data_IF_480351763758
#
_entry.id   IF_480351763758
#
_cell.length_a   1.000
_cell.length_b   1.000
_cell.length_c   1.000
_cell.angle_alpha   90.00
_cell.angle_beta   90.00
_cell.angle_gamma   90.00
#
_symmetry.space_group_name_H-M   'P 1'
#
loop_
_entity.id
_entity.type
_entity.pdbx_description
1 polymer ?
#
# COMPACT_ATOMS: atom_id res chain seq x y z
N UNK A 1 17.11 4.45 -9.08
CA UNK A 1 15.94 3.41 -8.74
C UNK A 1 15.82 3.47 -7.56
N UNK A 2 13.76 3.31 -7.55
CA UNK A 2 12.88 3.11 -5.75
C UNK A 2 12.93 1.82 -6.00
N UNK A 3 12.50 2.08 -4.87
CA UNK A 3 12.02 0.33 -4.79
C UNK A 3 10.66 0.88 -3.57
N UNK A 4 9.61 0.10 -3.50
CA UNK A 4 8.74 0.52 -3.38
C UNK A 4 8.58 -0.66 -1.71
N UNK A 5 8.17 -0.34 -0.75
CA UNK A 5 8.23 -1.11 0.81
C UNK A 5 6.78 -1.57 0.90
N UNK A 6 6.70 -2.39 1.21
CA UNK A 6 5.56 -3.09 1.88
C UNK A 6 4.21 -1.61 2.75
N UNK A 7 5.25 -1.02 3.65
CA UNK A 7 4.47 -0.27 4.45
C UNK A 7 3.73 1.09 3.89
N UNK A 8 4.16 1.54 2.39
CA UNK A 8 4.26 2.41 1.66
C UNK A 8 2.60 1.94 1.17
N UNK A 9 2.21 0.64 0.84
CA UNK A 9 0.86 -0.06 -0.21
C UNK A 9 -0.16 -0.28 1.41
N UNK A 10 0.48 -0.76 2.78
CA UNK A 10 -0.52 -1.13 3.95
C UNK A 10 -0.93 0.12 4.07
N UNK A 11 -0.42 1.44 4.43
CA UNK A 11 -1.03 2.57 4.67
C UNK A 11 -1.88 3.47 3.36
N UNK A 12 -1.45 3.36 2.18
CA UNK A 12 -2.53 3.76 1.24
C UNK A 12 -3.93 3.12 1.64
N UNK A 13 -4.12 1.61 2.16
CA UNK A 13 -5.12 1.56 2.22
C UNK A 13 -6.02 1.32 3.62
N UNK A 14 -4.96 1.55 4.43
CA UNK A 14 -4.92 1.46 6.01
C UNK A 14 -6.13 3.35 6.42
N UNK A 15 -7.40 3.15 6.62
CA UNK A 15 -8.03 4.15 6.87
C UNK A 15 -8.17 4.40 8.41
N UNK A 16 -7.62 4.16 9.12
CA UNK A 16 -7.23 4.29 10.79
C UNK A 16 -6.27 5.19 10.94
N UNK A 17 -5.39 5.18 10.13
CA UNK A 17 -4.25 5.93 10.20
C UNK A 17 -3.93 7.13 8.91
N UNK A 18 -4.76 8.31 8.85
CA UNK A 18 -5.36 9.21 8.14
C UNK A 18 -3.76 10.04 8.04
N UNK A 19 -2.97 10.27 8.69
CA UNK A 19 -2.28 10.76 8.68
C UNK A 19 -1.13 10.45 7.31
N UNK A 20 -0.46 8.78 7.88
CA UNK A 20 0.58 8.15 7.16
C UNK A 20 -0.15 7.51 5.77
N UNK A 21 -1.86 7.57 5.71
CA UNK A 21 -2.29 6.85 4.78
C UNK A 21 -2.22 8.37 3.82
N UNK A 22 -2.09 9.41 3.97
CA UNK A 22 -1.49 11.21 3.45
C UNK A 22 -0.51 11.08 2.44
N UNK A 23 0.73 10.68 3.72
CA UNK A 23 1.96 10.81 3.20
C UNK A 23 2.33 9.45 2.21
N UNK A 24 1.38 8.59 2.75
CA UNK A 24 1.76 7.18 1.13
C UNK A 24 1.29 7.38 -0.03
N UNK A 25 0.02 8.26 0.17
CA UNK A 25 -0.90 8.93 -1.16
C UNK A 25 0.59 10.03 -1.79
N UNK A 26 1.31 10.81 -0.98
CA UNK A 26 1.54 11.48 -1.71
C UNK A 26 2.75 11.28 -2.04
N UNK A 27 3.98 10.20 -1.34
CA UNK A 27 4.48 9.15 -2.19
C UNK A 27 4.87 8.53 -3.31
N UNK A 28 3.83 8.15 -3.24
CA UNK A 28 2.96 7.34 -4.30
C UNK A 28 2.69 8.11 -5.98
N UNK A 29 2.45 9.51 -5.58
CA UNK A 29 2.39 10.43 -6.85
C UNK A 29 3.13 10.89 -6.83
N UNK A 30 4.70 11.29 -6.12
CA UNK A 30 6.07 12.12 -6.53
C UNK A 30 6.58 10.65 -7.12
N UNK A 31 6.69 9.33 -7.03
CA UNK A 31 7.17 7.97 -7.72
C UNK A 31 6.59 8.27 -8.79
N UNK A 32 5.20 8.36 -9.31
CA UNK A 32 4.60 8.34 -10.34
C UNK A 32 5.12 9.56 -11.54
N UNK A 33 5.45 10.56 -10.60
CA UNK A 33 5.65 11.56 -11.66
C UNK A 33 7.53 11.67 -12.06
N UNK A 34 7.59 10.84 -11.12
CA UNK A 34 9.64 10.89 -11.21
C UNK A 34 9.76 9.97 -12.62
N UNK A 35 10.66 10.18 -13.57
CA UNK A 35 11.09 9.65 -14.59
C UNK A 35 12.23 8.07 -14.20
N UNK A 36 12.66 8.21 -13.04
CA UNK A 36 13.36 7.45 -12.16
C UNK A 36 12.59 5.92 -12.21
N UNK A 37 13.59 4.74 -12.63
CA UNK A 37 12.50 3.63 -12.82
C UNK A 37 12.27 3.35 -11.08
N UNK A 38 10.59 2.68 -10.79
CA UNK A 38 10.60 2.37 -9.60
C UNK A 38 10.38 0.52 -9.32
N UNK A 39 10.91 0.06 -8.70
CA UNK A 39 10.42 -1.37 -8.54
C UNK A 39 9.46 -1.57 -7.52
N UNK A 40 8.60 -3.06 -7.93
CA UNK A 40 7.92 -3.64 -6.98
C UNK A 40 8.55 -4.90 -6.72
N UNK A 41 8.92 -5.41 -5.92
CA UNK A 41 9.78 -6.30 -5.85
C UNK A 41 8.46 -7.27 -5.24
N UNK A 42 8.51 -8.86 -6.05
CA UNK A 42 7.59 -9.72 -5.33
C UNK A 42 7.70 -10.07 -4.00
N UNK A 43 8.53 -9.82 -2.93
CA UNK A 43 8.55 -9.99 -1.94
C UNK A 43 6.96 -9.18 -1.11
N UNK A 44 7.33 -7.54 -1.44
CA UNK A 44 6.42 -6.78 -1.03
C UNK A 44 4.49 -6.88 -1.65
N UNK A 45 4.72 -7.77 -2.64
CA UNK A 45 3.55 -8.19 -2.85
C UNK A 45 3.15 -9.22 -1.97
N UNK A 46 3.86 -10.28 -1.80
CA UNK A 46 3.48 -11.50 -1.08
C UNK A 46 3.22 -10.74 0.30
N UNK A 47 3.80 -9.86 1.01
CA UNK A 47 3.65 -9.28 2.26
C UNK A 47 2.29 -8.47 2.28
N UNK A 48 2.02 -7.80 1.26
CA UNK A 48 0.54 -7.25 1.05
C UNK A 48 -0.15 -7.78 1.15
N UNK A 49 -0.19 -8.83 0.22
CA UNK A 49 -1.21 -10.15 0.59
C UNK A 49 -1.67 -10.52 1.56
N UNK A 50 -0.34 -11.03 2.50
CA UNK A 50 -0.68 -11.80 3.55
C UNK A 50 -1.46 -10.90 5.11
N UNK A 51 -1.06 -9.51 4.77
CA UNK A 51 -1.60 -8.16 5.66
C UNK A 51 -3.17 -7.55 5.24
N UNK A 52 -3.47 -8.18 3.76
CA UNK A 52 -4.54 -8.24 3.23
C UNK A 52 -5.87 -9.27 4.08
N UNK A 53 -4.82 -10.44 3.82
CA UNK A 53 -5.88 -11.65 4.13
C UNK A 53 -6.38 -11.76 5.76
N UNK A 54 -5.15 -11.16 6.64
CA UNK A 54 -4.97 -10.32 8.08
C UNK A 54 -6.64 -9.94 8.40
N UNK A 55 -6.37 -8.66 7.61
CA UNK A 55 -7.50 -7.35 7.44
C UNK A 55 -8.72 -8.36 7.78
N UNK A 56 -8.80 -9.46 6.89
CA UNK A 56 -9.93 -9.63 6.16
C UNK A 56 -10.51 -10.81 7.50
N UNK A 57 -9.57 -11.68 7.79
CA UNK A 57 -9.63 -11.99 8.75
C UNK A 57 -9.96 -11.84 10.43
N UNK A 58 -9.65 -10.15 10.20
CA UNK A 58 -9.72 -9.40 11.63
C UNK A 58 -11.47 -8.93 11.20
N UNK A 59 -11.89 -8.42 9.90
CA UNK A 59 -12.96 -8.39 9.67
C UNK A 59 -13.09 -6.37 9.42
N UNK A 60 -11.69 -6.23 9.47
CA UNK A 60 -11.50 -4.58 8.81
C UNK A 60 -11.41 -4.00 7.50
N UNK A 61 -11.18 -5.31 6.76
CA UNK A 61 -11.44 -4.71 5.53
C UNK A 61 -12.85 -6.01 4.41
N UNK A 62 -13.79 -5.73 3.60
CA UNK A 62 -14.11 -7.00 2.86
C UNK A 62 -13.75 -6.46 1.17
N UNK A 63 -13.42 -7.32 0.77
CA UNK A 63 -13.17 -7.39 -1.25
C UNK A 63 -13.49 -6.00 -1.55
N UNK A 64 -14.74 -5.78 -1.54
CA UNK A 64 -15.60 -4.35 -2.39
C UNK A 64 -14.88 -3.42 -1.48
N UNK A 65 -14.48 -3.68 -0.28
CA UNK A 65 -13.89 -2.31 0.73
C UNK A 65 -12.54 -1.44 0.60
N UNK A 66 -11.65 -2.45 -0.54
CA UNK A 66 -10.57 -2.21 -0.45
C UNK A 66 -10.11 -1.93 -2.59
N UNK A 67 -11.07 -2.31 -2.87
CA UNK A 67 -11.21 -2.05 -4.78
C UNK A 67 -11.41 -0.93 -5.05
N UNK A 68 -12.36 0.04 -3.92
CA UNK A 68 -12.96 1.31 -4.62
C UNK A 68 -11.55 2.53 -4.14
#
# INVERSE_FOLDING_TARGET
MNAIDTNVLVYRLDRQEPIKQAKARDLLRRLSSDPTPTLLLWQVLGELMRQLRSWQDQGRITRDTVLR
#
